data_IF_021581815130
#
_entry.id   IF_021581815130
#
_cell.length_a   1.000
_cell.length_b   1.000
_cell.length_c   1.000
_cell.angle_alpha   90.00
_cell.angle_beta   90.00
_cell.angle_gamma   90.00
#
_symmetry.space_group_name_H-M   'P 1'
#
loop_
_entity.id
_entity.type
_entity.pdbx_description
1 polymer ?
#
# COMPACT_ATOMS: atom_id res chain seq x y z
N UNK A 1 12.79 -4.85 -4.11
CA UNK A 1 12.08 -3.74 -5.16
C UNK A 1 11.30 -4.52 -6.30
N UNK A 2 10.40 -4.38 -7.02
CA UNK A 2 10.38 -5.20 -8.48
C UNK A 2 10.92 -4.09 -9.40
N UNK A 3 11.98 -4.73 -10.32
CA UNK A 3 12.55 -3.83 -11.20
C UNK A 3 11.81 -3.65 -12.54
N UNK A 4 11.30 -2.84 -12.61
CA UNK A 4 10.42 -2.40 -13.92
C UNK A 4 11.33 -2.15 -15.16
N UNK A 5 12.81 -1.75 -15.03
CA UNK A 5 13.80 -1.88 -16.06
C UNK A 5 13.70 -3.23 -16.85
N UNK A 6 14.07 -4.10 -15.62
CA UNK A 6 14.45 -5.71 -16.44
C UNK A 6 13.13 -6.54 -17.25
N UNK A 7 12.11 -5.99 -16.18
CA UNK A 7 10.48 -6.81 -17.34
C UNK A 7 10.64 -5.52 -18.23
N UNK A 8 10.75 -4.52 -18.41
CA UNK A 8 10.64 -3.57 -19.62
C UNK A 8 11.73 -4.67 -20.84
N UNK A 9 12.79 -4.78 -20.44
CA UNK A 9 14.22 -5.39 -21.41
C UNK A 9 13.45 -6.99 -21.64
N UNK A 10 12.91 -7.73 -21.42
CA UNK A 10 12.43 -9.17 -21.17
C UNK A 10 11.10 -9.19 -22.19
N UNK A 11 10.20 -8.18 -21.84
CA UNK A 11 9.33 -7.81 -23.06
C UNK A 11 9.74 -7.11 -24.46
N UNK A 12 10.45 -5.99 -24.14
CA UNK A 12 10.90 -5.68 -25.45
C UNK A 12 12.08 -7.01 -26.26
N UNK A 13 12.27 -7.28 -25.91
CA UNK A 13 13.07 -8.80 -25.96
C UNK A 13 11.80 -9.43 -27.17
N UNK A 14 10.76 -9.62 -26.69
CA UNK A 14 9.96 -10.94 -27.02
C UNK A 14 8.64 -10.21 -27.70
N UNK A 15 8.33 -8.89 -27.52
CA UNK A 15 7.46 -8.77 -28.35
C UNK A 15 7.52 -6.95 -29.00
N UNK A 16 8.40 -6.48 -28.66
CA UNK A 16 8.73 -5.14 -29.56
C UNK A 16 8.55 -4.61 -28.55
N UNK A 17 9.30 -3.03 -28.06
CA UNK A 17 9.24 -1.49 -27.57
C UNK A 17 8.00 -1.30 -27.34
N UNK A 18 7.08 -0.94 -28.51
CA UNK A 18 5.56 -0.06 -28.23
C UNK A 18 4.72 -1.26 -27.03
N UNK A 19 4.72 -2.38 -27.75
CA UNK A 19 4.41 -3.48 -26.89
C UNK A 19 4.93 -3.88 -25.28
N UNK A 20 6.14 -3.75 -25.19
CA UNK A 20 6.63 -3.53 -23.89
C UNK A 20 6.46 -2.48 -22.97
N UNK A 21 6.81 -1.09 -23.98
CA UNK A 21 6.44 0.11 -23.03
C UNK A 21 5.26 -0.10 -22.45
N UNK A 22 3.85 -0.34 -22.94
CA UNK A 22 2.58 -0.58 -22.46
C UNK A 22 2.39 -1.31 -21.40
N UNK A 23 2.91 -2.32 -21.66
CA UNK A 23 2.61 -3.45 -20.62
C UNK A 23 3.42 -3.02 -19.40
N UNK A 24 4.77 -2.62 -19.55
CA UNK A 24 5.20 -2.05 -18.25
C UNK A 24 4.59 -1.31 -17.75
N UNK A 25 3.86 0.02 -18.28
CA UNK A 25 3.54 0.91 -17.44
C UNK A 25 1.68 0.91 -17.18
N UNK A 26 1.50 -0.34 -17.50
CA UNK A 26 0.02 -0.75 -17.12
C UNK A 26 0.56 -1.20 -15.60
N UNK A 27 1.78 -2.33 -15.63
CA UNK A 27 1.91 -2.73 -14.35
C UNK A 27 2.19 -2.14 -13.10
N UNK A 28 3.17 -1.12 -14.04
CA UNK A 28 3.62 0.08 -12.96
C UNK A 28 2.29 0.80 -12.25
N UNK A 29 1.36 0.95 -12.84
CA UNK A 29 0.38 1.89 -12.29
C UNK A 29 -0.64 0.66 -11.15
N UNK A 30 -0.93 -0.73 -12.26
CA UNK A 30 -1.24 -1.54 -10.44
C UNK A 30 -0.24 -1.72 -9.43
N UNK A 31 0.85 -1.84 -9.56
CA UNK A 31 1.83 -1.61 -8.37
C UNK A 31 1.55 -0.33 -7.62
N UNK A 32 1.26 0.40 -8.04
CA UNK A 32 1.37 1.46 -7.39
C UNK A 32 0.26 1.63 -6.27
N UNK A 33 -1.11 1.29 -7.18
CA UNK A 33 -2.39 1.51 -6.53
C UNK A 33 -2.23 -0.40 -5.45
N UNK A 34 -1.67 -0.85 -5.83
CA UNK A 34 -1.94 -2.24 -4.48
C UNK A 34 -1.09 -1.57 -2.94
N UNK A 35 0.18 -0.98 -3.44
CA UNK A 35 1.18 -0.21 -2.67
C UNK A 35 0.18 0.80 -1.51
N UNK A 36 -0.78 1.80 -2.60
CA UNK A 36 -1.59 2.53 -1.77
C UNK A 36 -2.42 2.12 -1.07
N UNK A 37 -3.60 0.98 -1.47
CA UNK A 37 -4.32 0.08 -1.08
C UNK A 37 -4.11 -0.56 0.52
N UNK A 38 -2.56 -1.12 -0.19
CA UNK A 38 -1.89 -1.66 1.59
C UNK A 38 -1.39 -0.65 2.47
N UNK A 39 -0.96 0.36 2.03
CA UNK A 39 -0.48 1.71 3.72
C UNK A 39 -2.28 2.34 4.00
N UNK A 40 -2.97 2.78 2.85
CA UNK A 40 -4.18 2.47 3.78
C UNK A 40 -5.03 1.61 4.56
N UNK A 41 -4.84 0.69 4.01
CA UNK A 41 -4.79 -0.67 5.22
C UNK A 41 -4.45 -0.50 6.57
N UNK A 42 -3.16 -0.61 6.43
CA UNK A 42 -1.87 -0.34 7.88
C UNK A 42 -2.59 0.75 8.39
N UNK A 43 -2.72 1.67 7.81
CA UNK A 43 -3.25 3.19 8.15
C UNK A 43 -4.56 3.14 9.34
N UNK A 44 -5.27 2.12 8.68
CA UNK A 44 -6.65 2.53 9.33
C UNK A 44 -6.62 1.23 10.14
N UNK A 45 -5.71 0.20 10.38
CA UNK A 45 -5.60 -0.70 11.30
C UNK A 45 -4.70 0.44 12.62
N UNK A 46 -4.22 1.00 12.69
CA UNK A 46 -3.48 1.96 13.04
C UNK A 46 -4.14 3.19 13.88
N UNK A 47 -5.43 3.63 12.91
CA UNK A 47 -6.20 4.29 13.90
C UNK A 47 -6.77 3.70 14.50
N UNK A 48 -7.20 2.36 14.39
CA UNK A 48 -8.37 1.45 15.57
C UNK A 48 -7.48 1.05 16.57
N UNK A 49 -6.59 0.80 16.41
CA UNK A 49 -5.67 0.78 17.84
C UNK A 49 -5.43 1.74 18.95
N UNK A 50 -5.12 3.12 18.12
CA UNK A 50 -5.20 4.53 18.69
C UNK A 50 -6.40 4.61 19.31
N UNK A 51 -7.65 4.36 18.49
CA UNK A 51 -9.01 4.68 19.21
C UNK A 51 -9.02 3.42 20.39
N UNK A 52 -8.74 2.58 20.20
CA UNK A 52 -9.32 1.71 21.32
C UNK A 52 -8.34 1.95 22.72
N UNK A 53 -7.04 2.72 22.32
CA UNK A 53 -5.93 3.12 23.04
C UNK A 53 -6.53 4.36 24.18
N UNK A 54 -7.01 5.69 23.30
CA UNK A 54 -8.04 6.49 23.66
C UNK A 54 -9.22 6.03 24.70
N UNK A 55 -10.08 5.04 24.35
CA UNK A 55 -11.05 4.61 24.73
C UNK A 55 -10.83 3.86 26.40
N UNK A 56 -9.74 3.15 26.16
CA UNK A 56 -9.34 2.48 27.64
C UNK A 56 -8.82 3.78 28.49
N UNK A 57 -8.04 4.58 27.83
CA UNK A 57 -7.77 5.81 28.85
C UNK A 57 -8.46 6.57 29.22
N UNK A 58 -10.18 6.93 28.58
CA UNK A 58 -10.79 7.68 28.87
C UNK A 58 -11.54 6.53 30.33
N UNK A 59 -11.78 5.31 30.20
CA UNK A 59 -12.40 4.35 31.45
C UNK A 59 -11.47 4.53 32.74
N UNK A 60 -9.85 4.17 32.76
CA UNK A 60 -8.95 4.85 33.15
C UNK A 60 -9.55 5.96 34.45
N UNK A 61 -9.80 6.93 33.44
CA UNK A 61 -9.64 8.16 33.75
C UNK A 61 -11.28 8.08 34.87
N UNK A 62 -12.33 7.51 34.41
CA UNK A 62 -13.64 7.29 34.84
C UNK A 62 -13.36 6.49 36.46
N UNK A 63 -12.84 5.31 35.93
CA UNK A 63 -12.68 4.34 37.09
C UNK A 63 -12.05 5.41 38.40
N UNK A 64 -11.05 6.37 37.86
CA UNK A 64 -10.33 6.68 39.40
C UNK A 64 -11.35 7.86 39.49
N UNK A 65 -11.95 8.37 39.08
CA UNK A 65 -12.90 9.62 39.41
C UNK A 65 -13.86 9.07 40.56
N UNK A 66 -14.38 8.08 40.82
CA UNK A 66 -14.82 7.30 41.61
C UNK A 66 -14.55 6.63 43.15
#
# INVERSE_FOLDING_TARGET
MMDFYEIYEEFAQSMGEVQARLLTKTLRQMYGELQQTVTKAEFAELKAVVRDLAEAQKRTDKDWMH
#
